data_IF_554475192262
#
_entry.id   IF_554475192262
#
_cell.length_a   1.000
_cell.length_b   1.000
_cell.length_c   1.000
_cell.angle_alpha   90.00
_cell.angle_beta   90.00
_cell.angle_gamma   90.00
#
_symmetry.space_group_name_H-M   'P 1'
#
loop_
_entity.id
_entity.type
_entity.pdbx_description
1 polymer ?
#
# COMPACT_ATOMS: atom_id res chain seq x y z
N UNK A 1 15.31 -12.88 7.60
CA UNK A 1 15.80 -11.03 7.26
C UNK A 1 16.06 -11.50 5.82
N UNK A 2 16.31 -9.89 4.89
CA UNK A 2 17.34 -9.93 3.86
C UNK A 2 18.61 -9.25 3.78
N UNK A 3 19.15 -9.08 2.88
CA UNK A 3 20.48 -8.33 3.13
C UNK A 3 21.05 -7.36 2.02
N UNK A 4 22.21 -6.37 2.27
CA UNK A 4 22.35 -5.52 0.79
C UNK A 4 22.61 -6.22 -0.24
N UNK A 5 22.05 -6.04 -1.64
CA UNK A 5 22.32 -6.96 -2.56
C UNK A 5 21.29 -7.89 -3.19
N UNK A 6 20.34 -8.14 -2.39
CA UNK A 6 19.13 -9.01 -2.58
C UNK A 6 18.52 -8.44 -3.09
N UNK A 7 18.17 -8.75 -3.81
CA UNK A 7 16.68 -8.61 -5.07
C UNK A 7 15.42 -9.08 -4.42
N UNK A 8 14.38 -8.20 -3.90
CA UNK A 8 12.97 -8.67 -3.28
C UNK A 8 12.12 -8.78 -3.73
N UNK A 9 10.93 -9.26 -4.29
CA UNK A 9 9.45 -9.39 -4.83
C UNK A 9 8.79 -8.86 -3.86
N UNK A 10 8.06 -7.49 -3.96
CA UNK A 10 6.95 -7.15 -2.98
C UNK A 10 5.54 -6.87 -3.82
N UNK A 11 4.86 -7.76 -3.20
CA UNK A 11 3.23 -7.88 -3.85
C UNK A 11 2.41 -7.72 -2.88
N UNK A 12 1.39 -6.93 -2.91
CA UNK A 12 0.04 -6.40 -2.36
C UNK A 12 -1.27 -7.22 -3.32
N UNK A 13 -2.12 -7.70 -2.48
CA UNK A 13 -3.23 -8.16 -2.79
C UNK A 13 -4.69 -7.27 -2.52
N UNK A 14 -5.29 -6.88 -2.80
CA UNK A 14 -6.62 -6.30 -1.99
C UNK A 14 -7.41 -7.42 -1.26
N UNK A 15 -7.54 -7.66 -0.16
CA UNK A 15 -8.40 -8.78 0.62
C UNK A 15 -10.15 -8.13 1.11
N UNK A 16 -10.33 -6.62 1.02
CA UNK A 16 -11.42 -6.17 0.90
C UNK A 16 -11.45 -4.47 0.67
N UNK A 17 -12.53 -4.31 0.23
CA UNK A 17 -13.11 -2.89 0.08
C UNK A 17 -14.57 -3.08 0.45
N UNK A 18 -14.44 -1.82 1.78
CA UNK A 18 -15.55 -1.64 2.04
C UNK A 18 -15.98 0.45 2.18
N UNK A 19 -16.46 0.29 1.26
CA UNK A 19 -16.80 1.66 0.85
C UNK A 19 -15.64 2.32 0.51
N UNK A 20 -14.66 3.46 1.44
CA UNK A 20 -13.26 4.33 0.89
C UNK A 20 -12.47 3.29 1.77
N UNK A 21 -12.56 2.21 2.40
CA UNK A 21 -11.26 1.64 3.40
C UNK A 21 -11.17 0.52 2.26
N UNK A 22 -9.42 0.60 2.08
CA UNK A 22 -9.25 -0.65 1.24
C UNK A 22 -8.42 -1.42 2.13
N UNK A 23 -8.51 -2.78 2.58
CA UNK A 23 -7.52 -3.65 3.60
C UNK A 23 -6.77 -4.47 2.31
N UNK A 24 -5.65 -4.50 2.70
CA UNK A 24 -4.40 -5.03 1.82
C UNK A 24 -4.03 -6.22 2.23
N UNK A 25 -3.18 -6.99 1.91
CA UNK A 25 -2.42 -8.20 2.63
C UNK A 25 -1.04 -7.61 1.61
N UNK A 26 0.07 -8.27 2.12
CA UNK A 26 1.84 -7.94 1.41
C UNK A 26 2.43 -9.20 1.88
N UNK A 27 3.27 -9.43 0.59
CA UNK A 27 4.37 -10.34 1.15
C UNK A 27 5.49 -9.65 0.35
N UNK A 28 6.26 -9.86 1.21
CA UNK A 28 7.95 -9.80 0.56
C UNK A 28 8.84 -10.83 0.21
N UNK A 29 9.30 -11.33 -0.58
CA UNK A 29 10.25 -12.88 -0.75
C UNK A 29 10.93 -12.33 -1.48
N UNK A 30 12.17 -13.04 -1.73
CA UNK A 30 13.31 -13.11 -2.10
C UNK A 30 13.63 -13.47 -3.34
N UNK A 31 13.80 -12.71 -4.45
CA UNK A 31 13.75 -12.85 -5.50
C UNK A 31 14.60 -14.58 -6.20
N UNK A 32 15.66 -14.68 -5.65
CA UNK A 32 16.53 -15.56 -6.03
C UNK A 32 16.08 -17.24 -5.46
N UNK A 33 15.53 -16.82 -3.77
CA UNK A 33 15.23 -18.33 -2.95
C UNK A 33 13.91 -18.84 -3.04
N UNK A 34 12.83 -17.67 -3.59
CA UNK A 34 11.12 -17.95 -3.36
C UNK A 34 11.03 -18.12 -2.19
N UNK A 35 12.17 -17.26 -0.86
CA UNK A 35 12.19 -16.93 0.23
C UNK A 35 11.15 -16.10 0.96
N UNK A 36 9.97 -16.30 1.67
CA UNK A 36 9.21 -15.65 2.58
C UNK A 36 9.99 -14.86 3.26
N UNK A 37 10.09 -13.27 2.89
CA UNK A 37 10.85 -12.33 4.12
C UNK A 37 10.39 -12.16 5.30
N UNK A 38 8.98 -11.65 4.61
CA UNK A 38 7.91 -10.70 5.77
C UNK A 38 6.48 -10.86 5.24
N UNK A 39 5.37 -10.44 5.87
CA UNK A 39 4.19 -10.38 5.73
C UNK A 39 3.50 -9.33 6.41
N UNK A 40 2.80 -8.41 5.54
CA UNK A 40 2.05 -7.17 6.22
C UNK A 40 0.43 -7.27 5.95
N UNK A 41 -0.01 -6.13 7.05
CA UNK A 41 -1.14 -6.16 6.84
C UNK A 41 -1.80 -4.48 6.40
N UNK A 42 -1.93 -3.80 5.69
CA UNK A 42 -2.31 -2.32 5.56
C UNK A 42 -4.06 -2.26 5.22
N UNK A 43 -3.99 -0.75 5.83
CA UNK A 43 -5.32 -0.44 4.91
C UNK A 43 -5.07 0.95 5.04
N UNK A 44 -5.88 1.36 3.85
CA UNK A 44 -5.93 2.49 3.24
C UNK A 44 -7.09 3.39 3.10
N UNK A 45 -7.25 4.05 3.10
CA UNK A 45 -8.79 5.22 2.78
C UNK A 45 -8.42 6.22 1.27
N UNK A 46 -9.52 5.04 0.70
CA UNK A 46 -9.25 6.23 -0.60
C UNK A 46 -9.87 7.72 -0.37
N UNK A 47 -8.97 8.30 -1.19
CA UNK A 47 -9.60 10.00 -1.31
C UNK A 47 -10.12 10.53 -2.36
N UNK A 48 -10.91 11.68 -2.16
CA UNK A 48 -11.30 12.67 -3.39
C UNK A 48 -10.61 13.37 -3.71
N UNK A 49 -9.17 13.43 -4.26
CA UNK A 49 -8.41 14.22 -5.09
C UNK A 49 -8.21 15.36 -5.27
N UNK A 50 -9.79 16.09 -6.38
CA UNK A 50 -9.78 17.16 -5.92
C UNK A 50 -10.54 17.86 -5.04
N UNK A 51 -11.20 17.29 -3.86
CA UNK A 51 -11.35 17.90 -2.78
C UNK A 51 -10.11 18.04 -1.38
N UNK A 52 -9.06 17.13 -1.90
CA UNK A 52 -7.87 17.18 -0.39
C UNK A 52 -7.12 18.71 -1.53
N UNK A 53 -7.26 18.46 -2.85
CA UNK A 53 -6.46 19.59 -3.63
C UNK A 53 -6.95 21.38 -3.44
N UNK A 54 -8.03 20.86 -3.65
CA UNK A 54 -9.16 22.27 -3.94
C UNK A 54 -9.82 22.93 -2.56
N UNK A 55 -9.54 22.13 -1.05
CA UNK A 55 -10.44 22.33 -0.19
C UNK A 55 -9.19 22.91 0.41
N UNK A 56 -7.71 23.47 -0.38
CA UNK A 56 -7.00 24.49 0.58
C UNK A 56 -7.06 26.08 0.22
N UNK A 57 -8.36 26.03 -0.75
CA UNK A 57 -8.47 27.39 -1.06
C UNK A 57 -9.10 28.41 -0.37
N UNK A 58 -9.06 29.19 0.88
CA UNK A 58 -10.31 29.93 1.91
C UNK A 58 -10.81 30.59 1.49
N UNK A 59 -10.93 31.01 -0.03
CA UNK A 59 -11.42 32.27 -0.73
C UNK A 59 -12.76 31.78 -1.64
N UNK A 60 -13.13 30.37 -1.65
CA UNK A 60 -13.95 30.42 -2.07
C UNK A 60 -15.48 29.91 -1.52
N UNK A 61 -15.90 31.73 -0.91
CA UNK A 61 -17.12 32.02 -0.67
C UNK A 61 -17.83 32.75 -1.87
#
# INVERSE_FOLDING_TARGET
PAFEGHVLVCEGEIEKRDGRKIDVIATLTDAASGKLIAKARGRFLEVDVKKVLNGRNPEAN
#
